data_IF_015739258562
#
_entry.id   IF_015739258562
#
_cell.length_a   1.000
_cell.length_b   1.000
_cell.length_c   1.000
_cell.angle_alpha   90.00
_cell.angle_beta   90.00
_cell.angle_gamma   90.00
#
_symmetry.space_group_name_H-M   'P 1'
#
loop_
_entity.id
_entity.type
_entity.pdbx_description
1 polymer ?
#
# COMPACT_ATOMS: atom_id res chain seq x y z
N UNK A 1 15.76 -25.90 23.45
CA UNK A 1 14.75 -26.10 22.41
C UNK A 1 13.76 -24.31 23.09
N UNK A 2 13.58 -23.44 22.67
CA UNK A 2 12.49 -22.45 22.64
C UNK A 2 11.22 -22.87 23.14
N UNK A 3 10.54 -22.52 23.44
CA UNK A 3 9.14 -22.67 24.19
C UNK A 3 8.67 -22.13 22.80
N UNK A 4 7.30 -22.99 22.56
CA UNK A 4 6.29 -22.26 21.85
C UNK A 4 5.65 -20.85 22.27
N UNK A 5 5.46 -21.17 23.15
CA UNK A 5 5.82 -19.75 24.08
C UNK A 5 6.43 -18.40 23.73
N UNK A 6 7.71 -18.64 23.89
CA UNK A 6 8.69 -17.88 23.68
C UNK A 6 8.51 -17.51 22.06
N UNK A 7 8.67 -18.90 20.88
CA UNK A 7 7.86 -18.18 19.89
C UNK A 7 7.22 -17.25 19.60
N UNK A 8 5.77 -17.15 20.33
CA UNK A 8 5.29 -16.56 19.88
C UNK A 8 4.94 -14.92 20.11
N UNK A 9 5.24 -15.25 21.17
CA UNK A 9 5.86 -13.71 21.94
C UNK A 9 6.55 -12.79 21.04
N UNK A 10 7.99 -14.20 21.20
CA UNK A 10 8.68 -12.54 19.66
C UNK A 10 7.97 -12.63 18.22
N UNK A 11 7.39 -13.41 17.80
CA UNK A 11 6.34 -13.37 16.77
C UNK A 11 5.56 -11.39 16.49
N UNK A 12 4.80 -11.90 17.80
CA UNK A 12 3.42 -10.61 18.05
C UNK A 12 4.47 -9.55 18.46
N UNK A 13 5.28 -9.54 19.53
CA UNK A 13 6.40 -8.08 19.16
C UNK A 13 6.97 -7.67 18.08
N UNK A 14 7.51 -8.71 17.19
CA UNK A 14 8.03 -8.10 15.98
C UNK A 14 6.73 -7.99 14.71
N UNK A 15 6.00 -8.33 15.22
CA UNK A 15 4.56 -7.43 14.44
C UNK A 15 4.47 -6.04 14.44
N UNK A 16 4.22 -5.50 16.25
CA UNK A 16 3.99 -4.68 15.91
C UNK A 16 4.78 -3.57 15.99
N UNK A 17 6.37 -3.42 16.04
CA UNK A 17 7.28 -3.16 16.16
C UNK A 17 7.36 -2.83 14.73
N UNK A 18 6.89 -3.71 13.52
CA UNK A 18 7.25 -3.56 12.09
C UNK A 18 6.13 -3.01 11.53
N UNK A 19 4.99 -2.77 12.44
CA UNK A 19 4.08 -2.41 11.85
C UNK A 19 3.82 -1.14 11.26
N UNK A 20 4.54 0.09 11.43
CA UNK A 20 4.37 1.48 11.18
C UNK A 20 5.41 1.36 10.10
N UNK A 21 6.89 0.80 9.88
CA UNK A 21 7.25 0.17 8.92
C UNK A 21 6.35 0.25 7.69
N UNK A 22 5.91 -1.72 7.67
CA UNK A 22 4.71 -2.07 6.94
C UNK A 22 3.94 -1.23 6.00
N UNK A 23 3.28 -0.05 7.22
CA UNK A 23 2.08 0.59 6.86
C UNK A 23 2.74 1.65 5.37
N UNK A 24 3.63 2.30 6.14
CA UNK A 24 4.40 3.29 5.12
C UNK A 24 5.10 2.79 3.96
N UNK A 25 5.60 1.44 3.95
CA UNK A 25 6.13 0.87 2.77
C UNK A 25 4.82 0.94 1.84
N UNK A 26 3.60 0.52 2.15
CA UNK A 26 2.36 0.35 1.81
C UNK A 26 1.88 1.22 0.65
N UNK A 27 2.04 2.41 1.68
CA UNK A 27 1.37 3.66 0.98
C UNK A 27 2.25 4.30 0.33
N UNK A 28 3.57 3.72 0.37
CA UNK A 28 4.78 4.48 -0.61
C UNK A 28 4.90 4.07 -1.75
N UNK A 29 4.42 2.81 -2.12
CA UNK A 29 3.52 2.31 -3.43
C UNK A 29 3.01 3.04 -4.21
N UNK A 30 2.00 3.66 -3.58
CA UNK A 30 0.58 4.12 -3.93
C UNK A 30 0.86 5.67 -4.13
N UNK A 31 2.33 6.27 -4.10
CA UNK A 31 2.15 8.05 -3.46
C UNK A 31 2.30 8.41 -4.66
N UNK A 32 2.37 8.04 -5.69
CA UNK A 32 1.85 8.66 -7.21
C UNK A 32 1.12 7.60 -7.98
N UNK A 33 -0.28 7.90 -8.07
CA UNK A 33 -1.27 7.68 -9.03
C UNK A 33 -0.62 7.40 -10.40
N UNK A 34 -1.12 6.27 -11.17
CA UNK A 34 -0.59 5.72 -11.87
C UNK A 34 -0.94 6.86 -13.27
N UNK A 35 -0.30 6.99 -14.19
CA UNK A 35 -1.10 7.58 -15.69
C UNK A 35 -2.73 7.57 -15.80
N UNK A 36 -3.01 6.42 -15.90
CA UNK A 36 -4.25 5.75 -16.25
C UNK A 36 -4.82 6.35 -14.99
N UNK A 37 -4.68 6.19 -13.68
CA UNK A 37 -5.60 6.95 -12.49
C UNK A 37 -5.83 8.29 -12.84
N UNK A 38 -4.38 9.14 -12.97
CA UNK A 38 -4.30 10.42 -13.28
C UNK A 38 -5.30 11.08 -14.33
N UNK A 39 -5.65 10.54 -15.57
CA UNK A 39 -6.22 10.54 -16.68
C UNK A 39 -7.68 10.01 -16.81
N UNK A 40 -8.28 8.95 -15.89
CA UNK A 40 -9.49 8.40 -15.59
C UNK A 40 -10.43 9.12 -15.90
N UNK A 41 -10.25 10.33 -15.84
CA UNK A 41 -11.82 11.62 -15.41
C UNK A 41 -11.75 12.34 -17.08
N UNK A 42 -10.50 11.99 -17.84
CA UNK A 42 -10.14 12.98 -19.21
C UNK A 42 -10.37 12.39 -20.23
N UNK A 43 -10.90 11.13 -20.16
CA UNK A 43 -11.37 10.49 -21.90
C UNK A 43 -10.19 10.11 -22.10
N UNK A 44 -10.09 9.34 -23.50
CA UNK A 44 -8.96 8.94 -24.56
C UNK A 44 -8.38 10.09 -25.02
N UNK A 45 -6.77 9.66 -24.75
CA UNK A 45 -6.06 10.91 -25.09
C UNK A 45 -5.96 11.21 -26.75
N UNK A 46 -6.27 12.14 -26.94
CA UNK A 46 -6.80 12.66 -28.38
C UNK A 46 -7.70 12.68 -28.73
N UNK A 47 -9.35 12.43 -27.83
CA UNK A 47 -9.98 12.54 -27.58
C UNK A 47 -11.13 13.65 -27.02
N UNK A 48 -12.02 14.42 -27.56
CA UNK A 48 -12.54 15.52 -26.42
C UNK A 48 -13.26 14.54 -25.25
N UNK A 49 -13.07 15.44 -24.32
CA UNK A 49 -13.45 14.81 -22.73
C UNK A 49 -15.26 14.82 -22.70
N UNK A 50 -15.50 13.64 -22.37
CA UNK A 50 -17.17 13.48 -22.60
C UNK A 50 -17.95 14.75 -21.81
N UNK A 51 -18.89 15.05 -22.77
CA UNK A 51 -19.60 16.25 -21.62
C UNK A 51 -20.40 15.82 -20.59
N UNK A 52 -20.61 16.30 -19.57
CA UNK A 52 -21.48 15.79 -18.80
C UNK A 52 -22.81 15.90 -18.87
#
# INVERSE_FOLDING_TARGET
MASNTKATTVKRKNKQEKAGRRRKNKLARKSTKSNAELFAGLGEPGTAAPRR
#
